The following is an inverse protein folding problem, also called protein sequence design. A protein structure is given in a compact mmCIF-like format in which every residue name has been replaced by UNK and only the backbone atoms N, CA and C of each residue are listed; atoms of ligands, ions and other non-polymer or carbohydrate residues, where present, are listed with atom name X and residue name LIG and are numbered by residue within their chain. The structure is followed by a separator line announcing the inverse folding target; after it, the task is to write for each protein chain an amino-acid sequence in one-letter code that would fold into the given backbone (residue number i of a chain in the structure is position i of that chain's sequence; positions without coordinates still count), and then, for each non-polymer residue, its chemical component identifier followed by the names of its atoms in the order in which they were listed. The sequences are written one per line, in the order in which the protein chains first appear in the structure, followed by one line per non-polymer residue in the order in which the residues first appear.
data_IF_564588654771
#
_entry.id   IF_564588654771
#
_cell.length_a   1.000
_cell.length_b   1.000
_cell.length_c   1.000
_cell.angle_alpha   90.00
_cell.angle_beta   90.00
_cell.angle_gamma   90.00
#
_symmetry.space_group_name_H-M   'P 1'
#
loop_
_entity.id
_entity.type
_entity.pdbx_description
1 polymer ?
#
# COMPACT_ATOMS: atom_id res chain seq x y z
N UNK A 1 8.29 -22.56 -10.90
CA UNK A 1 7.34 -21.08 -10.13
C UNK A 1 8.76 -19.78 -10.24
N UNK A 2 10.51 -20.50 -9.93
CA UNK A 2 11.23 -19.78 -9.65
C UNK A 2 11.44 -19.05 -11.05
N UNK A 3 11.79 -19.65 -12.13
CA UNK A 3 12.12 -19.44 -13.55
C UNK A 3 11.17 -18.58 -14.22
N UNK A 4 10.12 -18.70 -14.09
CA UNK A 4 9.27 -17.64 -14.15
C UNK A 4 9.13 -16.29 -13.47
N UNK A 5 9.25 -15.97 -12.37
CA UNK A 5 10.14 -14.84 -11.98
C UNK A 5 11.59 -14.50 -12.39
N UNK A 6 12.44 -15.05 -12.45
CA UNK A 6 13.34 -14.37 -13.36
C UNK A 6 13.42 -13.79 -14.37
N UNK A 7 12.51 -14.91 -15.08
CA UNK A 7 11.96 -14.21 -16.77
C UNK A 7 11.53 -13.00 -16.14
N UNK A 8 10.51 -12.83 -15.63
CA UNK A 8 9.78 -11.62 -15.39
C UNK A 8 10.52 -10.16 -14.89
N UNK A 9 11.82 -10.64 -13.89
CA UNK A 9 12.80 -9.49 -13.33
C UNK A 9 14.04 -9.35 -14.77
N UNK A 10 14.13 -10.25 -15.10
CA UNK A 10 15.34 -10.26 -16.74
C UNK A 10 14.77 -9.21 -17.77
N UNK A 11 13.65 -9.48 -18.03
CA UNK A 11 12.78 -8.98 -19.04
C UNK A 11 11.74 -7.86 -19.36
N UNK A 12 11.54 -7.90 -17.94
CA UNK A 12 10.40 -6.57 -17.51
C UNK A 12 11.00 -5.27 -17.00
N UNK A 13 11.96 -5.71 -15.25
CA UNK A 13 12.57 -4.82 -14.88
C UNK A 13 13.55 -4.74 -15.29
N UNK A 14 14.23 -3.85 -16.64
CA UNK A 14 15.14 -4.03 -17.59
C UNK A 14 15.63 -2.39 -17.29
N UNK A 15 16.57 -1.93 -17.16
CA UNK A 15 17.05 -0.40 -17.03
C UNK A 15 17.16 0.42 -18.22
N UNK A 16 16.43 1.28 -18.53
CA UNK A 16 15.62 2.37 -19.65
C UNK A 16 17.25 3.28 -19.81
N UNK A 17 17.91 3.37 -21.02
CA UNK A 17 19.37 3.97 -21.23
C UNK A 17 18.43 5.26 -21.16
N UNK A 18 18.97 6.43 -20.43
CA UNK A 18 18.30 7.77 -20.94
C UNK A 18 19.04 8.41 -21.44
N UNK A 19 19.57 7.51 -23.35
CA UNK A 19 19.89 7.99 -24.31
C UNK A 19 19.30 9.22 -25.28
N UNK A 20 18.93 10.71 -24.50
CA UNK A 20 18.39 11.69 -25.28
C UNK A 20 19.24 12.47 -26.00
N UNK A 21 19.53 11.85 -26.94
CA UNK A 21 20.42 12.96 -28.09
C UNK A 21 20.67 11.95 -29.42
N UNK A 22 19.63 12.39 -30.03
CA UNK A 22 19.39 12.74 -31.71
C UNK A 22 17.72 13.31 -32.16
N UNK A 23 18.37 14.06 -32.74
CA UNK A 23 16.64 14.92 -33.13
C UNK A 23 16.17 14.46 -34.67
N UNK A 24 16.40 13.22 -35.08
CA UNK A 24 16.18 13.29 -36.65
C UNK A 24 15.22 11.72 -36.92
N UNK A 25 15.34 10.67 -35.91
CA UNK A 25 14.38 9.44 -35.90
C UNK A 25 13.22 9.52 -35.16
N UNK A 26 13.34 10.56 -33.92
CA UNK A 26 12.24 10.04 -32.60
C UNK A 26 11.11 9.73 -32.42
N UNK A 27 9.83 9.20 -34.04
CA UNK A 27 8.51 9.20 -34.07
C UNK A 27 8.62 7.90 -34.09
N UNK A 28 9.29 7.37 -34.93
CA UNK A 28 9.26 5.20 -35.18
C UNK A 28 10.07 4.98 -33.67
N UNK A 29 11.06 5.42 -33.55
CA UNK A 29 11.95 4.64 -31.88
C UNK A 29 11.13 5.03 -30.58
N UNK A 30 10.29 6.09 -30.69
CA UNK A 30 9.15 6.66 -29.38
C UNK A 30 7.38 5.63 -30.10
N UNK A 31 7.06 5.43 -30.77
CA UNK A 31 6.44 3.92 -31.13
C UNK A 31 6.94 2.74 -30.84
N UNK A 32 8.06 2.15 -31.18
CA UNK A 32 8.62 1.64 -30.69
C UNK A 32 8.42 0.74 -29.46
N UNK A 33 9.97 2.18 -28.48
CA UNK A 33 9.60 2.40 -27.19
C UNK A 33 8.27 1.29 -26.29
N UNK A 34 7.00 2.32 -26.78
CA UNK A 34 5.41 2.40 -26.76
C UNK A 34 5.10 1.26 -26.82
N UNK A 35 5.53 0.35 -28.12
CA UNK A 35 5.26 -1.13 -28.35
C UNK A 35 5.52 -2.18 -27.13
N UNK A 36 7.60 -2.26 -27.08
CA UNK A 36 7.86 -2.51 -26.43
C UNK A 36 7.78 -2.70 -24.59
N UNK A 37 7.02 -1.65 -24.25
CA UNK A 37 6.50 -1.22 -23.11
C UNK A 37 5.78 -2.11 -22.99
N UNK A 38 4.33 -2.08 -23.59
CA UNK A 38 3.15 -2.68 -23.70
C UNK A 38 3.55 -3.95 -23.48
N UNK A 39 4.28 -4.64 -24.53
CA UNK A 39 4.44 -5.66 -24.08
C UNK A 39 4.95 -6.03 -23.15
N UNK A 40 6.04 -5.37 -22.26
CA UNK A 40 6.74 -5.61 -21.00
C UNK A 40 5.69 -5.52 -19.68
N UNK A 41 4.55 -4.70 -19.77
CA UNK A 41 3.16 -4.19 -18.99
C UNK A 41 2.53 -5.73 -19.20
N UNK A 42 1.97 -6.43 -20.56
CA UNK A 42 1.55 -7.27 -20.46
C UNK A 42 1.86 -8.64 -19.98
N UNK A 43 3.17 -9.18 -20.05
CA UNK A 43 4.45 -10.31 -19.35
C UNK A 43 3.98 -9.73 -17.79
N UNK A 44 4.10 -9.07 -17.36
CA UNK A 44 3.91 -8.83 -15.89
C UNK A 44 2.70 -9.03 -15.15
N UNK A 45 1.34 -8.45 -16.06
CA UNK A 45 0.18 -8.74 -15.64
C UNK A 45 -0.17 -10.08 -16.03
N UNK A 46 0.39 -10.88 -16.46
CA UNK A 46 0.38 -12.19 -16.92
C UNK A 46 0.28 -13.15 -16.01
N UNK A 47 1.86 -12.92 -14.98
CA UNK A 47 2.43 -13.09 -14.33
C UNK A 47 1.83 -12.66 -12.57
N UNK A 48 1.46 -11.60 -12.74
CA UNK A 48 0.67 -11.00 -11.38
C UNK A 48 -0.80 -11.26 -11.85
N UNK A 49 -1.37 -11.65 -12.73
CA UNK A 49 -2.89 -13.09 -12.83
C UNK A 49 -2.28 -14.54 -11.71
N UNK A 50 -0.80 -15.00 -11.93
CA UNK A 50 -0.57 -16.30 -11.29
C UNK A 50 -0.19 -15.94 -9.76
N UNK A 51 -0.20 -14.86 -9.12
CA UNK A 51 0.03 -14.40 -7.69
C UNK A 51 -1.59 -14.46 -7.29
N UNK A 52 -2.46 -13.57 -7.92
CA UNK A 52 -3.83 -13.10 -7.80
C UNK A 52 -4.81 -14.41 -7.32
N UNK A 53 -4.17 -15.41 -8.18
CA UNK A 53 -5.21 -16.03 -9.18
C UNK A 53 -4.72 -17.54 -7.65
N UNK A 54 -3.45 -17.27 -7.06
CA UNK A 54 -2.93 -18.80 -6.14
C UNK A 54 -2.02 -19.60 -7.50
N UNK A 55 -1.78 -19.27 -8.19
CA UNK A 55 -1.52 -20.74 -9.08
C UNK A 55 0.33 -20.40 -8.98
N UNK A 56 0.80 -19.49 -8.37
CA UNK A 56 2.49 -19.25 -7.43
C UNK A 56 1.74 -18.73 -6.21
N UNK A 57 2.98 -18.83 -5.07
CA UNK A 57 3.00 -18.30 -3.68
C UNK A 57 3.03 -16.95 -3.75
N UNK A 58 2.82 -16.10 -2.71
CA UNK A 58 2.45 -14.68 -2.82
C UNK A 58 4.07 -14.43 -2.41
N UNK A 59 4.49 -15.23 -1.85
CA UNK A 59 6.16 -14.78 -1.54
C UNK A 59 6.44 -14.29 -3.08
N UNK A 60 6.67 -14.89 -3.72
CA UNK A 60 7.05 -14.36 -5.32
C UNK A 60 6.96 -13.03 -5.81
N UNK A 61 5.60 -12.37 -4.59
CA UNK A 61 5.69 -11.00 -5.28
C UNK A 61 6.19 -9.93 -4.65
N UNK A 62 6.83 -10.20 -3.66
CA UNK A 62 8.32 -9.70 -2.94
C UNK A 62 9.06 -8.85 -3.78
N UNK A 63 9.63 -9.47 -4.70
CA UNK A 63 10.53 -9.25 -5.85
C UNK A 63 9.87 -8.08 -6.23
N UNK A 64 8.68 -7.80 -6.75
CA UNK A 64 7.61 -7.21 -7.82
C UNK A 64 7.47 -6.40 -6.82
N UNK A 65 6.90 -6.67 -5.67
CA UNK A 65 6.71 -5.02 -5.09
C UNK A 65 7.66 -4.08 -4.95
N UNK A 66 9.08 -4.25 -4.26
CA UNK A 66 10.12 -4.00 -4.61
C UNK A 66 10.54 -3.09 -4.92
N UNK A 67 10.00 -2.95 -6.66
CA UNK A 67 10.19 -2.54 -8.13
C UNK A 67 8.78 -1.21 -7.89
N UNK A 68 7.97 -1.30 -7.16
CA UNK A 68 6.77 -0.22 -7.22
C UNK A 68 7.49 1.65 -7.44
N UNK A 69 8.02 1.69 -6.74
CA UNK A 69 8.91 3.02 -7.06
C UNK A 69 10.13 3.62 -8.11
N UNK A 70 10.17 2.34 -8.37
CA UNK A 70 12.12 2.27 -9.94
C UNK A 70 11.44 2.27 -11.22
N UNK A 71 10.09 1.89 -10.71
CA UNK A 71 9.44 1.67 -12.24
C UNK A 71 8.02 2.28 -12.26
N UNK A 72 7.66 3.29 -11.13
CA UNK A 72 6.26 3.47 -10.73
C UNK A 72 5.43 4.18 -12.14
N UNK A 73 6.24 5.10 -12.92
CA UNK A 73 5.68 5.13 -14.70
C UNK A 73 5.08 3.98 -15.42
N UNK A 74 6.29 3.04 -15.28
CA UNK A 74 5.96 2.06 -16.42
C UNK A 74 4.61 0.79 -15.88
N UNK A 75 4.45 0.40 -14.42
CA UNK A 75 4.04 -0.58 -14.43
C UNK A 75 3.73 -0.06 -12.64
N UNK A 76 3.51 0.90 -12.40
CA UNK A 76 3.10 1.26 -10.77
C UNK A 76 1.63 0.96 -10.70
N UNK A 77 0.81 0.78 -11.93
CA UNK A 77 -0.97 0.55 -12.26
C UNK A 77 -1.02 -0.91 -11.71
N UNK A 78 -0.29 -1.87 -12.28
CA UNK A 78 -0.43 -3.37 -12.31
C UNK A 78 0.03 -3.54 -11.15
N UNK A 79 1.19 -3.24 -10.45
CA UNK A 79 1.90 -3.63 -9.12
C UNK A 79 1.14 -3.35 -8.47
N UNK A 80 0.01 -1.93 -8.24
CA UNK A 80 -0.74 -1.57 -7.27
C UNK A 80 -1.57 -2.03 -7.33
N UNK A 81 -2.93 -2.78 -8.27
CA UNK A 81 -3.55 -3.46 -8.14
C UNK A 81 -3.49 -4.91 -7.45
N UNK A 82 -2.23 -5.60 -7.77
CA UNK A 82 -1.74 -6.93 -7.60
C UNK A 82 -1.51 -6.20 -5.84
N UNK A 83 -1.03 -5.66 -5.55
CA UNK A 83 -0.79 -5.62 -4.05
C UNK A 83 -2.58 -5.33 -3.26
N UNK A 84 -3.30 -4.56 -4.03
CA UNK A 84 -4.61 -4.47 -3.56
C UNK A 84 -5.48 -5.89 -3.60
N UNK A 85 -5.31 -6.56 -4.44
CA UNK A 85 -5.93 -8.20 -4.89
C UNK A 85 -5.46 -9.00 -3.84
N UNK A 86 -4.00 -9.45 -3.78
CA UNK A 86 -3.38 -9.60 -2.31
C UNK A 86 -3.89 -9.45 -1.31
N UNK A 87 -4.35 -8.35 -1.03
CA UNK A 87 -4.81 -7.82 0.12
C UNK A 87 -6.13 -8.25 0.58
N UNK A 88 -6.79 -8.34 -0.65
CA UNK A 88 -8.37 -8.74 -0.58
C UNK A 88 -8.30 -10.33 -0.24
N UNK A 89 -7.29 -11.15 -0.80
CA UNK A 89 -6.94 -12.33 -0.78
C UNK A 89 -6.68 -13.36 0.65
N UNK A 90 -5.54 -12.31 1.34
CA UNK A 90 -4.90 -12.62 2.70
C UNK A 90 -3.61 -11.23 2.80
N UNK A 91 -4.42 -10.62 3.91
CA UNK A 91 -4.23 -9.47 4.74
C UNK A 91 -3.24 -9.42 5.45
N UNK A 92 -2.48 -10.61 6.14
CA UNK A 92 -1.73 -11.14 6.66
C UNK A 92 -0.65 -12.05 5.62
N UNK A 93 -0.24 -12.71 4.79
CA UNK A 93 0.49 -12.97 4.15
C UNK A 93 1.06 -11.77 3.24
N UNK A 94 -0.18 -10.79 2.75
CA UNK A 94 0.20 -9.68 1.86
C UNK A 94 1.43 -8.56 2.81
N UNK A 95 0.70 -8.49 3.84
CA UNK A 95 1.61 -7.64 4.63
C UNK A 95 3.06 -8.00 5.12
N UNK A 96 2.81 -9.66 5.26
CA UNK A 96 4.67 -10.30 5.13
C UNK A 96 5.06 -10.06 4.00
N UNK A 97 4.22 -10.67 2.82
CA UNK A 97 5.13 -10.16 1.42
C UNK A 97 5.73 -9.09 1.52
N UNK A 98 4.80 -7.88 1.66
CA UNK A 98 5.23 -6.31 2.11
C UNK A 98 6.60 -6.24 2.79
N UNK A 99 6.54 -6.76 3.61
CA UNK A 99 7.78 -6.59 5.13
C UNK A 99 9.01 -7.38 4.04
N UNK A 100 9.02 -8.23 3.66
CA UNK A 100 10.03 -9.27 2.92
C UNK A 100 10.65 -8.30 1.14
N UNK A 101 9.69 -7.80 1.42
CA UNK A 101 10.12 -6.97 -0.05
C UNK A 101 10.91 -5.54 0.13
N UNK A 102 10.80 -4.87 1.38
CA UNK A 102 11.58 -3.91 2.20
C UNK A 102 12.94 -4.32 2.55
N UNK A 103 12.69 -5.90 3.53
CA UNK A 103 14.03 -6.57 3.73
C UNK A 103 14.87 -6.91 2.28
N UNK A 104 14.41 -7.00 1.42
CA UNK A 104 15.44 -7.51 0.23
C UNK A 104 15.84 -6.26 -0.08
N UNK A 105 15.07 -5.21 -0.49
CA UNK A 105 15.91 -4.03 -0.91
C UNK A 105 16.79 -3.58 0.46
N UNK A 106 16.66 -3.87 1.61
CA UNK A 106 17.43 -3.10 2.72
C UNK A 106 19.07 -4.38 2.63
N UNK A 107 18.83 -5.37 1.99
CA UNK A 107 19.89 -6.44 2.05
C UNK A 107 20.97 -5.94 0.38
N UNK A 108 19.88 -5.60 -0.21
CA UNK A 108 20.79 -5.08 -1.20
C UNK A 108 21.80 -4.39 -1.54
N UNK A 109 20.92 -2.93 -0.49
CA UNK A 109 21.84 -2.03 -0.37
C UNK A 109 22.78 -2.48 0.14
N UNK A 110 23.07 -3.02 1.59
CA UNK A 110 24.02 -3.65 2.58
C UNK A 110 25.04 -4.51 1.55
N UNK A 111 24.59 -5.12 0.63
CA UNK A 111 25.71 -5.85 -0.74
C UNK A 111 26.31 -5.04 -1.03
N UNK A 112 25.92 -3.56 -1.32
CA UNK A 112 26.39 -2.84 -2.37
C UNK A 112 27.48 -1.67 -1.16
N UNK A 113 26.55 -1.33 0.14
CA UNK A 113 27.11 0.02 0.34
C UNK A 113 28.14 -0.76 1.70
N UNK A 114 27.89 -2.09 1.80
CA UNK A 114 28.04 -2.62 3.55
C UNK A 114 27.47 -2.15 4.37
N UNK A 115 27.16 -2.36 6.18
CA UNK A 115 26.49 -2.25 7.27
C UNK A 115 26.97 -0.52 7.66
N UNK A 116 27.50 -0.11 7.04
CA UNK A 116 28.41 1.33 7.66
C UNK A 116 27.94 2.43 6.32
N UNK A 117 26.54 2.22 5.83
CA UNK A 117 26.06 3.39 4.73
C UNK A 117 25.61 4.20 5.74
N UNK A 118 25.41 5.50 4.88
CA UNK A 118 24.59 6.59 5.17
C UNK A 118 23.60 6.35 5.32
N UNK A 119 22.93 7.04 6.47
CA UNK A 119 21.02 6.42 6.77
C UNK A 119 20.76 7.72 6.41
N UNK A 120 21.27 8.96 5.65
CA UNK A 120 20.91 9.90 5.33
C UNK A 120 20.85 9.91 3.38
N UNK A 121 21.41 8.94 3.02
CA UNK A 121 21.36 8.68 1.64
C UNK A 121 20.34 8.64 0.68
N UNK A 122 20.31 8.72 -0.47
CA UNK A 122 18.94 9.02 -1.37
C UNK A 122 18.05 7.53 -1.31
N UNK A 123 19.29 6.25 -1.61
CA UNK A 123 18.92 4.65 -1.65
C UNK A 123 18.25 4.22 -0.43
N UNK A 124 18.40 4.69 0.71
CA UNK A 124 17.89 4.36 1.98
C UNK A 124 16.58 5.24 2.32
N UNK A 125 16.79 6.73 1.88
CA UNK A 125 15.50 7.30 1.86
C UNK A 125 14.24 7.07 0.80
N UNK A 126 14.75 6.03 -0.57
CA UNK A 126 14.01 5.73 -1.32
C UNK A 126 13.24 4.53 -0.70
N UNK A 127 14.00 3.41 0.05
CA UNK A 127 13.42 2.08 0.46
C UNK A 127 12.10 2.82 1.71
N UNK A 128 12.32 4.15 2.01
CA UNK A 128 11.78 4.29 3.68
C UNK A 128 10.42 5.13 2.58
N UNK A 129 10.38 5.53 1.86
CA UNK A 129 9.34 6.19 0.72
C UNK A 129 8.44 5.15 0.40
N UNK A 130 9.38 4.07 0.08
CA UNK A 130 8.47 2.98 -0.17
C UNK A 130 7.60 1.88 0.88
N UNK A 131 8.17 2.10 1.83
CA UNK A 131 7.86 1.39 3.39
C UNK A 131 6.51 2.35 3.62
N UNK A 132 6.53 3.87 3.40
CA UNK A 132 5.67 5.12 3.70
C UNK A 132 4.46 4.51 2.87
N UNK A 133 4.14 4.79 1.18
CA UNK A 133 3.79 3.67 0.67
C UNK A 133 2.91 2.80 0.56
N UNK A 134 3.61 1.77 1.18
CA UNK A 134 3.15 0.62 1.62
C UNK A 134 2.00 0.68 3.03
N UNK A 135 2.56 1.68 4.15
CA UNK A 135 1.97 1.59 4.99
C UNK A 135 0.15 2.23 4.67
N UNK A 136 0.24 3.36 3.35
CA UNK A 136 -0.91 3.92 3.21
C UNK A 136 -2.25 2.51 2.65
N UNK A 137 -1.47 1.20 1.78
CA UNK A 137 -2.36 0.19 1.35
C UNK A 137 -3.41 -0.48 2.64
N UNK A 138 -2.71 -0.28 3.75
CA UNK A 138 -3.61 -1.01 4.90
C UNK A 138 -4.43 0.17 4.98
N UNK A 139 -5.31 0.92 4.46
CA UNK A 139 -6.15 1.70 4.36
C UNK A 139 -6.42 2.68 6.05
N UNK A 140 -7.56 3.25 5.97
CA UNK A 140 -8.57 4.37 7.55
C UNK A 140 -8.69 2.84 8.69
N UNK A 141 -9.27 1.90 7.78
CA UNK A 141 -9.88 0.69 9.08
C UNK A 141 -8.85 0.26 9.69
N UNK A 142 -8.37 1.00 10.40
CA UNK A 142 -7.12 0.25 11.51
C UNK A 142 -7.51 -0.85 11.79
N UNK A 143 -8.78 -1.17 12.57
CA UNK A 143 -9.46 -2.96 13.06
C UNK A 143 -9.44 -3.92 12.11
N UNK A 144 -10.02 -3.66 10.91
CA UNK A 144 -9.79 -4.55 9.62
C UNK A 144 -8.47 -4.85 9.49
N UNK A 145 -7.66 -4.29 10.24
CA UNK A 145 -5.67 -4.27 9.46
C UNK A 145 -4.60 -4.67 10.55
N UNK A 146 -5.95 -4.66 11.97
CA UNK A 146 -4.67 -4.97 13.26
C UNK A 146 -4.09 -6.00 13.37
N UNK A 147 -4.18 -7.35 12.52
CA UNK A 147 -3.57 -8.26 12.66
C UNK A 147 -2.25 -8.35 11.74
N UNK A 148 -2.79 -8.35 10.93
CA UNK A 148 -1.32 -7.52 9.76
C UNK A 148 -0.63 -6.78 9.70
N UNK A 149 -0.59 -5.80 10.15
CA UNK A 149 0.52 -4.58 10.87
C UNK A 149 0.85 -5.04 12.03
N UNK A 150 0.36 -5.89 13.29
CA UNK A 150 1.03 -6.25 14.12
C UNK A 150 2.04 -7.64 13.54
N UNK A 151 1.44 -8.33 12.22
CA UNK A 151 2.40 -9.13 12.25
C UNK A 151 3.30 -8.68 11.14
N UNK A 152 3.21 -7.75 10.27
CA UNK A 152 4.50 -7.22 9.87
C UNK A 152 5.52 -6.26 10.83
N UNK A 153 5.19 -5.62 12.09
CA UNK A 153 5.70 -5.41 12.96
C UNK A 153 6.51 -6.26 13.62
N UNK A 154 5.80 -7.57 14.11
CA UNK A 154 6.82 -8.99 14.02
C UNK A 154 7.80 -9.40 13.25
N UNK A 155 7.52 -9.48 12.60
CA UNK A 155 8.35 -9.55 10.96
C UNK A 155 9.93 -8.98 11.02
N UNK A 156 9.72 -7.44 11.23
CA UNK A 156 10.28 -6.26 10.92
C UNK A 156 11.18 -6.98 11.97
N UNK A 157 10.75 -6.70 13.32
CA UNK A 157 11.62 -6.40 14.54
C UNK A 157 12.64 -8.01 14.14
N UNK A 158 11.92 -8.86 14.19
CA UNK A 158 12.98 -10.23 13.63
C UNK A 158 14.11 -10.43 13.41
N UNK A 159 13.82 -9.58 11.93
CA UNK A 159 14.95 -9.31 10.90
C UNK A 159 15.82 -8.26 11.17
N UNK A 160 15.44 -6.92 12.05
CA UNK A 160 16.13 -6.03 12.87
C UNK A 160 17.15 -6.81 13.83
N UNK A 161 16.82 -7.97 14.39
CA UNK A 161 17.70 -8.55 15.34
C UNK A 161 18.14 -10.02 14.61
N UNK A 162 17.71 -10.19 13.65
CA UNK A 162 18.54 -10.83 13.20
C UNK A 162 19.59 -11.74 13.24
N UNK A 163 20.64 -10.68 13.05
CA UNK A 163 22.09 -10.79 12.77
C UNK A 163 22.74 -9.84 13.78
N UNK A 164 22.82 -10.44 15.03
CA UNK A 164 23.96 -9.82 16.45
C UNK A 164 25.34 -9.13 15.93
N UNK A 165 25.72 -8.18 16.59
CA UNK A 165 26.94 -7.26 15.96
C UNK A 165 28.34 -8.44 16.49
N UNK A 166 29.30 -8.82 15.19
CA UNK A 166 30.87 -9.74 15.89
C UNK A 166 31.41 -9.06 16.75
N UNK A 167 31.45 -7.37 16.90
CA UNK A 167 31.97 -6.64 17.76
C UNK A 167 31.46 -6.82 18.89
N UNK A 168 30.27 -7.65 19.35
CA UNK A 168 29.94 -7.80 20.54
C UNK A 168 28.55 -7.59 21.01
N UNK A 169 27.62 -7.23 22.18
CA UNK A 169 26.57 -6.52 22.62
C UNK A 169 26.61 -5.24 22.93
N UNK A 170 27.93 -4.68 22.80
CA UNK A 170 27.98 -3.33 23.17
C UNK A 170 28.07 -2.16 21.68
N UNK A 171 27.79 -3.12 20.61
CA UNK A 171 27.66 -2.47 19.69
C UNK A 171 25.92 -3.13 18.69
N UNK A 172 25.48 -2.40 17.71
CA UNK A 172 23.78 -2.06 17.40
C UNK A 172 24.28 -3.18 16.41
N UNK A 173 23.08 -4.25 16.57
CA UNK A 173 22.85 -5.74 15.70
C UNK A 173 22.74 -4.58 14.43
N UNK A 174 23.40 -5.46 13.34
CA UNK A 174 23.70 -5.69 12.00
C UNK A 174 22.78 -5.02 10.97
N UNK A 175 21.17 -5.40 11.65
CA UNK A 175 19.74 -5.26 10.58
C UNK A 175 19.53 -4.02 11.65
N UNK A 176 20.01 -2.81 12.51
CA UNK A 176 19.20 -2.37 13.37
C UNK A 176 18.71 -0.94 12.66
N UNK A 177 19.12 -0.38 11.59
CA UNK A 177 19.09 0.59 10.96
C UNK A 177 17.16 0.36 10.03
N UNK A 178 17.06 -0.94 9.77
CA UNK A 178 16.13 -1.34 9.33
C UNK A 178 14.36 -0.88 10.48
N UNK A 179 14.36 -0.30 11.53
CA UNK A 179 13.75 0.10 12.66
C UNK A 179 13.16 1.30 11.82
N UNK A 180 13.85 2.31 11.14
CA UNK A 180 13.93 3.64 10.63
C UNK A 180 12.78 3.31 9.68
N UNK A 181 12.95 2.08 8.69
CA UNK A 181 11.80 1.73 7.83
C UNK A 181 10.56 1.54 8.49
N UNK A 182 11.03 0.36 9.55
CA UNK A 182 9.71 -0.02 10.21
C UNK A 182 8.83 0.48 11.12
N UNK A 183 9.46 2.04 11.25
CA UNK A 183 8.92 3.34 12.00
C UNK A 183 7.89 4.53 11.18
N UNK A 184 7.55 3.52 9.81
CA UNK A 184 6.98 4.68 8.49
C UNK A 184 5.36 4.11 9.08
N UNK A 185 5.22 2.40 9.48
CA UNK A 185 4.21 1.65 9.48
C UNK A 185 3.60 1.58 10.81
N UNK A 186 4.55 2.20 12.10
CA UNK A 186 4.12 2.20 13.62
C UNK A 186 2.64 3.59 13.47
N UNK A 187 2.14 4.27 12.77
CA UNK A 187 1.02 4.98 12.75
C UNK A 187 -0.10 4.41 12.00
N UNK A 188 0.20 2.52 11.97
CA UNK A 188 -1.39 2.47 11.47
C UNK A 188 -1.50 1.03 12.49
N UNK A 189 -0.74 1.16 13.61
CA UNK A 189 -0.80 0.08 15.08
C UNK A 189 -2.16 1.19 15.31
N UNK A 190 -3.45 0.55 15.94
CA UNK A 190 -3.80 0.92 17.22
C UNK A 190 -2.98 1.11 18.61
N UNK A 191 -3.54 2.28 19.22
CA UNK A 191 -3.11 2.42 20.54
C UNK A 191 -2.69 1.01 21.37
N UNK A 192 -3.68 0.38 21.85
CA UNK A 192 -3.78 -1.04 22.35
C UNK A 192 -2.58 -2.04 21.90
N UNK A 193 -2.13 -2.05 20.25
CA UNK A 193 -0.96 -2.84 19.91
C UNK A 193 0.42 -2.10 20.03
N UNK A 194 0.07 -0.70 19.63
CA UNK A 194 1.86 -0.72 20.15
C UNK A 194 2.25 -1.02 21.66
N UNK A 195 1.48 -0.92 22.55
CA UNK A 195 1.72 -1.60 23.62
C UNK A 195 2.75 -3.04 23.74
N UNK A 196 1.61 -3.56 23.08
CA UNK A 196 1.71 -5.33 22.56
C UNK A 196 3.07 -5.76 22.03
N UNK A 197 3.27 -4.48 20.41
CA UNK A 197 4.79 -4.54 20.05
C UNK A 197 5.68 -3.95 20.65
N UNK A 198 5.43 -3.49 21.59
CA UNK A 198 6.63 -2.91 21.99
C UNK A 198 7.24 -3.73 23.38
N UNK A 199 6.33 -4.73 23.67
CA UNK A 199 6.47 -5.56 24.83
C UNK A 199 6.97 -6.70 23.99
N UNK A 200 6.91 -6.82 22.53
CA UNK A 200 7.68 -8.28 21.61
C UNK A 200 8.77 -7.68 21.91
N UNK A 201 8.95 -6.20 21.24
CA UNK A 201 10.53 -5.53 20.76
C UNK A 201 11.37 -5.55 22.11
N UNK A 202 10.57 -5.54 23.16
CA UNK A 202 11.45 -5.82 24.59
C UNK A 202 11.99 -7.27 24.86
N UNK A 203 11.50 -8.19 24.03
CA UNK A 203 12.55 -9.55 24.34
C UNK A 203 13.93 -9.96 23.25
N UNK A 204 14.10 -8.84 22.79
CA UNK A 204 15.22 -8.58 21.96
C UNK A 204 16.43 -7.49 22.25
N UNK A 205 15.63 -6.16 22.86
CA UNK A 205 16.37 -5.30 23.69
C UNK A 205 16.90 -5.97 25.02
N UNK A 206 18.30 -5.77 25.08
CA UNK A 206 18.87 -5.73 26.27
C UNK A 206 19.00 -4.34 27.45
N UNK A 207 18.85 -4.62 28.62
CA UNK A 207 18.75 -3.34 29.46
C UNK A 207 19.56 -2.39 28.71
N UNK A 208 21.02 -2.55 28.20
CA UNK A 208 22.00 -1.73 28.27
C UNK A 208 21.69 -0.78 26.99
N UNK A 209 20.99 -1.61 25.61
CA UNK A 209 20.71 -0.95 23.91
C UNK A 209 19.81 -0.01 25.03
N UNK A 210 18.45 -0.11 25.93
CA UNK A 210 17.25 0.28 26.24
C UNK A 210 18.32 1.96 26.78
N UNK A 211 19.59 2.34 27.07
CA UNK A 211 20.35 3.06 27.80
C UNK A 211 20.86 3.95 26.89
N UNK A 212 21.35 3.28 26.26
CA UNK A 212 22.71 3.81 24.77
C UNK A 212 21.72 5.26 24.40
N UNK A 213 22.39 6.25 24.03
CA UNK A 213 21.88 7.56 23.08
C UNK A 213 22.98 8.24 21.78
N UNK A 214 23.69 6.91 22.10
CA UNK A 214 24.61 7.50 20.92
C UNK A 214 23.72 7.34 19.29
N UNK A 215 24.08 7.66 18.22
CA UNK A 215 23.39 8.64 16.92
C UNK A 215 23.33 7.54 16.06
N UNK A 216 24.19 5.61 16.37
CA UNK A 216 23.95 4.43 15.50
C UNK A 216 23.02 3.21 16.18
N UNK A 217 22.48 3.97 17.14
CA UNK A 217 21.27 3.35 18.25
C UNK A 217 20.23 4.28 18.13
N UNK A 218 19.81 5.68 17.46
CA UNK A 218 18.73 6.68 16.82
C UNK A 218 17.93 5.41 16.30
N UNK A 219 18.17 4.56 15.42
CA UNK A 219 16.67 3.64 14.37
C UNK A 219 15.56 3.08 15.83
N UNK A 220 16.85 2.73 16.94
CA UNK A 220 15.73 1.67 18.25
C UNK A 220 15.30 3.04 18.47
N UNK A 221 15.75 4.00 19.38
CA UNK A 221 15.15 5.06 19.49
C UNK A 221 13.67 5.60 19.21
N UNK A 222 13.71 5.71 17.72
CA UNK A 222 13.02 6.59 17.57
C UNK A 222 11.70 5.26 17.09
N UNK A 223 12.12 3.99 16.91
CA UNK A 223 10.94 3.01 16.62
C UNK A 223 10.40 2.81 18.06
N UNK A 224 11.39 2.96 19.53
CA UNK A 224 10.66 2.51 20.67
C UNK A 224 9.55 4.19 20.81
N UNK A 225 10.03 5.18 20.06
CA UNK A 225 9.00 6.53 20.85
C UNK A 225 7.69 6.44 19.97
N UNK A 226 8.05 5.89 18.74
CA UNK A 226 6.93 5.83 18.13
C UNK A 226 5.73 5.15 18.38
N UNK A 227 6.11 3.80 19.36
CA UNK A 227 5.29 2.93 19.89
C UNK A 227 5.19 3.19 21.37
N UNK A 228 5.49 3.91 22.07
CA UNK A 228 5.32 4.67 23.57
C UNK A 228 4.12 5.94 23.26
N UNK A 229 4.39 6.85 22.00
CA UNK A 229 3.45 7.91 22.04
C UNK A 229 2.03 8.07 21.59
N UNK A 230 1.52 8.50 22.84
CA UNK A 230 -0.16 8.16 22.76
C UNK A 230 -0.62 7.57 24.01
N UNK A 231 0.32 7.67 25.11
CA UNK A 231 -0.02 7.11 26.56
C UNK A 231 -0.32 7.21 27.58
N UNK A 232 -0.23 8.82 27.52
CA UNK A 232 -0.32 9.86 28.89
C UNK A 232 -1.70 10.71 29.29
N UNK A 233 -2.20 10.66 27.67
CA UNK A 233 -3.42 11.52 27.82
C UNK A 233 -4.60 11.54 28.46
N UNK A 234 -4.42 10.16 28.95
CA UNK A 234 -6.36 9.52 29.48
C UNK A 234 -5.85 9.33 30.78
N UNK A 235 -4.56 9.72 31.72
CA UNK A 235 -4.89 9.73 33.06
C UNK A 235 -5.18 11.02 33.81
N UNK A 236 -5.16 12.01 33.46
CA UNK A 236 -6.09 13.55 33.85
C UNK A 236 -7.02 13.85 34.10
N UNK A 237 -7.91 12.97 33.23
CA UNK A 237 -9.56 13.39 32.92
C UNK A 237 -10.54 13.16 33.74
N UNK A 238 -10.27 12.53 34.40
CA UNK A 238 -10.85 11.71 35.07
C UNK A 238 -10.81 11.74 36.82
N UNK A 239 -9.79 12.92 37.25
CA UNK A 239 -9.96 13.30 38.57
C UNK A 239 -10.50 14.50 39.03
N UNK A 240 -10.89 15.50 38.45
CA UNK A 240 -11.96 16.28 38.80
C UNK A 240 -13.79 16.59 38.29
N UNK A 241 -14.06 15.49 39.20
CA UNK A 241 -15.26 15.24 39.30
C UNK A 241 -16.12 14.92 40.66
N UNK A 242 -15.78 15.28 41.99
CA UNK A 242 -16.06 15.23 43.34
C UNK A 242 -16.31 16.18 44.14
N UNK A 243 -17.15 17.13 43.69
CA UNK A 243 -17.87 18.08 45.07
C UNK A 243 -18.77 19.28 44.34
N UNK A 244 -19.82 19.30 45.00
CA UNK A 244 -21.38 18.36 45.80
C UNK A 244 -22.03 20.42 45.43
N UNK A 245 -23.50 19.68 45.45
CA UNK A 245 -24.38 20.19 46.01
C UNK A 245 -24.71 22.03 45.41
N UNK A 246 -26.32 22.09 45.12
CA UNK A 246 -26.90 23.38 45.75
C UNK A 246 -27.75 24.21 44.47
N UNK A 247 -29.33 23.72 44.70
CA UNK A 247 -30.39 24.74 44.92
C UNK A 247 -30.58 25.24 43.88
N UNK A 248 -32.24 25.10 43.50
CA UNK A 248 -33.02 25.62 43.28
C UNK A 248 -32.82 26.62 41.39
N UNK A 249 -33.75 26.28 40.72
CA UNK A 249 -35.31 27.31 40.47
C UNK A 249 -35.22 28.86 39.95
N UNK A 250 -35.54 28.99 38.83
CA UNK A 250 -37.22 29.84 38.36
C UNK A 250 -36.75 31.37 37.07
N UNK A 251 -37.58 30.96 36.05
CA UNK A 251 -38.55 32.44 35.35
C UNK A 251 -37.87 32.83 34.10
N UNK A 252 -38.01 32.59 33.43
CA UNK A 252 -39.32 33.39 32.47
C UNK A 252 -38.03 34.81 31.79
N UNK A 253 -37.83 34.40 30.78
CA UNK A 253 -38.53 35.37 29.49
C UNK A 253 -37.70 36.64 28.89
N UNK A 254 -37.64 37.01 27.66
CA UNK A 254 -37.62 38.54 26.75
C UNK A 254 -36.16 38.59 25.96
N UNK A 255 -36.40 38.41 24.87
CA UNK A 255 -35.32 39.70 23.50
C UNK A 255 -35.89 40.58 23.84
N UNK A 256 -35.29 41.60 22.94
CA UNK A 256 -33.90 41.73 22.36
C UNK A 256 -33.54 43.18 21.82
N UNK A 257 -31.60 42.92 21.93
CA UNK A 257 -31.90 44.37 20.85
C UNK A 257 -30.09 44.20 20.33
N UNK A 258 -30.16 44.75 19.24
CA UNK A 258 -28.97 45.33 18.38
C UNK A 258 -27.87 46.04 18.50
N UNK A 259 -26.66 45.54 18.08
CA UNK A 259 -25.62 46.51 18.47
C UNK A 259 -24.07 46.40 17.57
N UNK A 260 -24.10 47.12 16.52
CA UNK A 260 -22.86 46.63 15.37
C UNK A 260 -21.45 48.12 15.97
N UNK A 261 -20.44 48.02 15.90
CA UNK A 261 -19.57 48.26 15.29
C UNK A 261 -17.91 47.80 15.66
N UNK A 262 -17.25 47.69 15.00
CA UNK A 262 -15.53 47.86 14.73
C UNK A 262 -14.55 47.50 15.45
N UNK A 263 -13.48 46.70 14.98
CA UNK A 263 -12.52 46.82 14.48
C UNK A 263 -11.06 47.82 14.57
N UNK A 264 -10.24 47.48 14.88
CA UNK A 264 -8.88 48.19 14.86
C UNK A 264 -8.11 46.52 14.91
N UNK A 265 -6.63 46.37 14.47
CA UNK A 265 -6.05 46.82 13.87
C UNK A 265 -4.66 47.12 14.58
N UNK A 266 -3.79 46.62 13.82
CA UNK A 266 -1.90 46.60 14.36
C UNK A 266 -1.56 46.01 15.24
N UNK A 267 -0.84 44.97 14.96
CA UNK A 267 0.96 45.32 14.89
C UNK A 267 1.41 44.15 14.05
N UNK A 268 2.48 44.33 13.34
CA UNK A 268 2.92 43.53 11.68
C UNK A 268 4.36 43.84 12.51
N UNK A 269 4.78 42.63 12.82
CA UNK A 269 6.83 42.32 12.40
C UNK A 269 6.79 41.27 11.82
N UNK A 270 7.05 40.88 10.41
CA UNK A 270 7.95 40.94 9.97
C UNK A 270 8.43 39.09 10.69
N UNK A 271 9.32 38.30 10.08
CA UNK A 271 9.77 38.29 8.90
C UNK A 271 9.50 36.98 7.60
N UNK A 272 9.34 37.73 6.50
CA UNK A 272 9.98 36.73 5.18
C UNK A 272 9.76 35.43 5.02
N UNK A 273 9.34 34.09 4.25
CA UNK A 273 9.06 33.88 2.95
C UNK A 273 10.13 32.42 2.73
N UNK A 274 10.83 31.65 1.99
CA UNK A 274 9.20 30.68 0.95
C UNK A 274 9.93 29.90 0.48
N UNK A 275 9.30 28.75 0.19
CA UNK A 275 7.59 28.42 -0.71
C UNK A 275 8.00 26.81 -0.76
N UNK A 276 7.03 26.24 -1.27
CA UNK A 276 5.27 26.42 -1.19
C UNK A 276 4.44 25.25 -1.58
N UNK A 277 3.87 24.70 -1.55
CA UNK A 277 2.68 23.51 -0.97
C UNK A 277 1.73 23.58 -1.66
N UNK A 278 1.79 22.60 -3.24
CA UNK A 278 0.63 22.21 -4.19
C UNK A 278 0.59 20.57 -4.26
N UNK A 279 -0.76 20.14 -2.94
CA UNK A 279 -1.66 19.28 -3.09
C UNK A 279 -2.80 19.32 -2.23
N UNK A 280 -4.01 20.29 -2.72
CA UNK A 280 -5.11 19.82 -2.07
C UNK A 280 -6.30 20.45 -2.87
N UNK A 281 -6.53 19.89 -3.90
CA UNK A 281 -7.59 19.86 -5.15
C UNK A 281 -8.51 19.03 -4.90
N UNK A 282 -8.90 17.82 -4.37
CA UNK A 282 -9.51 16.75 -4.33
C UNK A 282 -10.84 16.57 -3.01
N UNK A 283 -11.53 16.72 -3.39
CA UNK A 283 -12.94 16.68 -1.73
C UNK A 283 -13.11 17.48 -1.47
N UNK A 284 -14.11 18.28 -1.97
CA UNK A 284 -14.83 19.27 -1.80
C UNK A 284 -15.90 19.97 -2.82
N UNK A 285 -16.75 19.10 -3.30
CA UNK A 285 -17.89 19.52 -4.47
C UNK A 285 -19.26 18.79 -4.42
N UNK A 286 -19.98 19.29 -3.44
CA UNK A 286 -21.62 19.48 -3.45
C UNK A 286 -21.83 19.86 -2.05
N UNK A 287 -22.73 21.00 -2.12
CA UNK A 287 -23.86 21.57 -3.24
C UNK A 287 -24.42 22.86 -3.17
N UNK A 288 -25.00 22.87 -3.94
CA UNK A 288 -26.20 24.51 -4.18
C UNK A 288 -25.29 25.81 -4.90
N UNK A 289 -25.97 25.79 -6.28
CA UNK A 289 -26.76 27.31 -6.48
C UNK A 289 -27.91 26.66 -7.85
N UNK A 290 -28.63 27.78 -8.19
CA UNK A 290 -29.69 27.17 -9.07
C UNK A 290 -29.26 27.49 -10.63
N UNK A 291 -30.51 26.75 -11.09
CA UNK A 291 -31.23 26.45 -12.24
C UNK A 291 -30.73 27.95 -13.10
N UNK A 292 -30.26 27.65 -14.62
CA UNK A 292 -31.08 28.30 -15.81
C UNK A 292 -31.12 27.76 -17.10
N UNK A 293 -32.19 27.36 -17.63
CA UNK A 293 -32.67 26.89 -19.23
C UNK A 293 -32.23 26.23 -19.68
N UNK A 294 -33.11 25.46 -20.50
CA UNK A 294 -33.15 24.63 -21.12
C UNK A 294 -32.23 24.59 -22.59
N UNK A 295 -31.13 23.28 -23.24
CA UNK A 295 -30.77 23.00 -24.26
C UNK A 295 -31.71 21.83 -24.66
N UNK A 296 -31.67 21.46 -26.19
CA UNK A 296 -32.63 20.57 -26.30
C UNK A 296 -31.35 19.38 -27.18
N UNK A 297 -31.92 18.20 -26.05
CA UNK A 297 -31.06 17.15 -26.35
C UNK A 297 -31.54 16.31 -28.50
N UNK A 298 -31.01 16.15 -29.21
CA UNK A 298 -30.92 15.72 -29.99
C UNK A 298 -31.33 14.23 -29.94
N UNK A 299 -32.33 13.43 -30.51
CA UNK A 299 -32.36 12.45 -30.45
C UNK A 299 -32.18 11.31 -30.98
N UNK A 300 -30.99 10.38 -30.47
CA UNK A 300 -30.80 9.04 -31.19
C UNK A 300 -31.37 8.30 -31.48
N UNK A 301 -32.31 8.57 -32.92
CA UNK A 301 -33.12 7.57 -33.19
C UNK A 301 -32.17 6.17 -33.83
N UNK A 302 -32.68 4.77 -33.24
CA UNK A 302 -32.13 3.39 -33.62
C UNK A 302 -32.42 2.90 -34.82
N UNK A 303 -31.63 2.10 -35.65
CA UNK A 303 -32.57 1.41 -36.50
C UNK A 303 -31.19 0.44 -36.04
N UNK A 304 -32.15 -0.63 -35.61
CA UNK A 304 -32.32 -2.57 -35.93
C UNK A 304 -32.48 -3.12 -36.54
N UNK A 305 -31.57 -3.52 -37.59
CA UNK A 305 -32.07 -4.23 -38.77
C UNK A 305 -32.91 -5.67 -38.21
N UNK A 306 -34.09 -5.85 -38.96
CA UNK A 306 -35.22 -7.13 -38.33
C UNK A 306 -34.56 -8.01 -39.59
N UNK A 307 -33.96 -9.37 -39.38
CA UNK A 307 -34.02 -10.45 -40.16
C UNK A 307 -35.53 -10.66 -40.92
N UNK A 308 -35.47 -10.75 -42.19
CA UNK A 308 -36.46 -11.72 -42.67
C UNK A 308 -37.03 -13.06 -42.65
N UNK A 309 -37.79 -13.40 -41.98
CA UNK A 309 -38.60 -14.66 -41.81
C UNK A 309 -39.22 -14.89 -43.15
N UNK A 310 -39.00 -15.81 -43.79
CA UNK A 310 -39.59 -16.80 -44.10
C UNK A 310 -39.76 -18.00 -44.34
N UNK A 311 -40.24 -18.45 -43.67
CA UNK A 311 -41.20 -19.86 -44.49
C UNK A 311 -40.68 -20.91 -44.79
N UNK A 312 -41.53 -22.26 -43.44
CA UNK A 312 -41.26 -23.59 -43.63
C UNK A 312 -41.90 -24.04 -44.65
N UNK A 313 -41.96 -25.08 -45.19
CA UNK A 313 -42.74 -26.29 -45.68
C UNK A 313 -42.38 -27.56 -44.79
N UNK A 314 -43.48 -28.17 -44.15
CA UNK A 314 -44.21 -29.03 -43.59
C UNK A 314 -43.93 -30.42 -44.53
N UNK A 315 -43.93 -31.24 -44.01
CA UNK A 315 -43.91 -32.55 -43.35
C UNK A 315 -42.62 -33.96 -43.66
N UNK A 316 -42.08 -34.30 -42.87
CA UNK A 316 -42.83 -35.74 -42.34
C UNK A 316 -42.11 -36.39 -41.30
N UNK A 317 -43.16 -36.78 -40.02
CA UNK A 317 -43.29 -37.76 -39.37
C UNK A 317 -41.66 -38.77 -38.71
N UNK A 318 -42.00 -38.61 -37.50
CA UNK A 318 -41.23 -39.46 -36.36
C UNK A 318 -40.17 -40.87 -36.61
N UNK A 319 -39.34 -41.72 -36.27
CA UNK A 319 -39.50 -41.78 -34.76
C UNK A 319 -37.88 -42.45 -34.20
N UNK A 320 -37.80 -42.47 -32.55
CA UNK A 320 -37.01 -42.97 -32.56
C UNK A 320 -36.80 -44.40 -32.24
N UNK A 321 -35.56 -45.04 -32.42
CA UNK A 321 -35.26 -46.15 -30.99
C UNK A 321 -34.36 -46.97 -31.55
N UNK A 322 -33.17 -47.53 -29.79
CA UNK A 322 -31.79 -47.55 -29.97
C UNK A 322 -32.09 -49.05 -30.06
N UNK A 323 -30.88 -49.70 -30.72
CA UNK A 323 -30.68 -51.19 -30.57
C UNK A 323 -28.88 -50.70 -31.51
N UNK A 324 -28.10 -51.90 -30.22
CA UNK A 324 -27.82 -52.96 -29.33
C UNK A 324 -26.74 -53.44 -28.75
N UNK A 325 -26.45 -53.90 -27.64
CA UNK A 325 -25.57 -54.84 -27.17
C UNK A 325 -25.00 -55.76 -28.31
N UNK A 326 -24.00 -56.07 -28.24
CA UNK A 326 -23.20 -57.70 -29.03
C UNK A 326 -21.93 -57.65 -27.74
N UNK A 327 -22.47 -58.90 -26.53
CA UNK A 327 -21.05 -59.91 -26.11
C UNK A 327 -20.57 -60.78 -27.42
N UNK A 328 -18.98 -60.59 -27.05
CA UNK A 328 -19.13 -62.22 -27.74
C UNK A 328 -17.78 -62.27 -26.95
N UNK A 329 -17.27 -63.48 -26.30
CA UNK A 329 -16.46 -64.05 -25.41
C UNK A 329 -15.01 -64.28 -25.55
N UNK A 330 -14.34 -64.25 -23.98
CA UNK A 330 -12.87 -64.63 -23.70
C UNK A 330 -12.68 -66.61 -24.39
N UNK A 331 -11.70 -66.36 -25.18
CA UNK A 331 -11.00 -68.10 -24.71
C UNK A 331 -9.80 -68.07 -23.97
N UNK A 332 -9.82 -69.54 -22.85
CA UNK A 332 -9.06 -70.15 -21.96
C UNK A 332 -7.52 -70.13 -22.62
N UNK A 333 -6.79 -70.81 -21.65
CA UNK A 333 -5.91 -72.12 -21.76
C UNK A 333 -4.32 -71.07 -22.33
N UNK A 334 -3.15 -71.42 -21.46
CA UNK A 334 -2.79 -72.85 -20.87
C UNK A 334 -2.52 -72.24 -19.22
#
# INVERSE_FOLDING_TARGET
QSELLAFILDHVFIEQDDDNNSADGQQEDEASKIEALHKRRNLLAAFCKLIVYTVVEMNTAADIFKQYMKYYNDYGDIIKETMSKTRQIDKIQCAKTLILSLQQLFNEMIQENGYNFDRSSSTFSGIKELARRFALTFGLDQLKTREAIAMLHKDGIEFAFKEPNPQGESHPPLNLAFLDILSEFSSKLLRQDKRTVYVYLEKFMTFQMSLRREDVWLPLMSYRNSLLAGGDDDTMSVISGISSRGSTVRSKKSKPSTGKRKVVEGMQLALTEESSSSDSMWLSREQTLHTPVMMQTPQLTSTIMREPKRLRPEDTFMSVYPMQTEHHQTPLDY
#
